data_IF_624577450309
#
_entry.id   IF_624577450309
#
_cell.length_a   1.000
_cell.length_b   1.000
_cell.length_c   1.000
_cell.angle_alpha   90.00
_cell.angle_beta   90.00
_cell.angle_gamma   90.00
#
_symmetry.space_group_name_H-M   'P 1'
#
loop_
_entity.id
_entity.type
_entity.pdbx_description
1 polymer ?
#
# COMPACT_ATOMS: atom_id res chain seq x y z
N UNK A 1 6.15 -2.67 -0.65
CA UNK A 1 5.22 -3.11 -0.68
C UNK A 1 6.22 -4.78 -1.71
N UNK A 2 7.34 -4.49 -2.53
CA UNK A 2 7.68 -5.81 -3.02
C UNK A 2 8.37 -6.29 -2.30
N UNK A 3 8.53 -6.02 -1.11
CA UNK A 3 9.69 -6.55 -0.08
C UNK A 3 8.42 -7.35 0.71
N UNK A 4 7.03 -7.08 1.01
CA UNK A 4 6.02 -8.25 1.63
C UNK A 4 5.98 -9.26 0.52
N UNK A 5 6.15 -9.05 -1.19
CA UNK A 5 5.55 -10.31 -1.71
C UNK A 5 4.38 -10.55 -2.03
N UNK A 6 4.31 -11.74 -1.78
CA UNK A 6 2.47 -12.33 -1.99
C UNK A 6 2.15 -12.59 -0.73
N UNK A 7 2.61 -12.01 0.48
CA UNK A 7 2.13 -12.18 1.86
C UNK A 7 1.19 -11.48 1.92
N UNK A 8 -0.34 -12.10 2.29
CA UNK A 8 -1.18 -11.29 2.70
C UNK A 8 -1.04 -10.33 4.15
N UNK A 9 -1.55 -9.43 4.46
CA UNK A 9 -1.94 -8.23 5.53
C UNK A 9 -2.94 -7.51 5.55
N UNK A 10 -3.02 -7.25 6.90
CA UNK A 10 -4.09 -6.39 7.28
C UNK A 10 -3.92 -5.04 7.22
N UNK A 11 -4.21 -4.07 6.78
CA UNK A 11 -4.04 -2.86 6.70
C UNK A 11 -5.01 -2.12 7.91
N UNK A 12 -4.29 -1.36 8.86
CA UNK A 12 -4.95 -0.53 9.75
C UNK A 12 -4.99 1.00 9.74
N UNK A 13 -3.66 1.13 9.29
CA UNK A 13 -3.45 2.90 8.89
C UNK A 13 -3.52 3.41 7.82
N UNK A 14 -3.75 4.03 7.33
CA UNK A 14 -3.49 5.31 5.72
C UNK A 14 -3.25 6.43 6.49
N UNK A 15 -1.58 6.76 5.50
CA UNK A 15 -1.23 8.20 5.77
C UNK A 15 -0.93 8.85 4.30
N UNK A 16 -0.94 9.84 4.30
CA UNK A 16 0.04 10.43 3.04
C UNK A 16 1.15 10.50 2.87
N UNK A 17 1.81 10.33 2.18
CA UNK A 17 3.26 10.12 2.27
C UNK A 17 3.88 10.27 1.36
N UNK A 18 4.45 11.79 0.17
CA UNK A 18 4.60 11.86 -1.10
C UNK A 18 5.92 11.99 -1.22
N UNK A 19 6.91 11.15 -2.02
CA UNK A 19 7.94 11.02 -2.36
C UNK A 19 8.49 11.96 -3.24
N UNK A 20 9.39 13.13 -2.86
CA UNK A 20 10.14 14.05 -2.99
C UNK A 20 11.93 13.44 -3.31
N UNK A 21 11.77 14.29 -4.57
CA UNK A 21 13.42 13.76 -5.33
C UNK A 21 13.61 15.17 -6.06
N UNK A 22 14.38 16.07 -5.63
CA UNK A 22 14.90 17.42 -5.66
C UNK A 22 12.81 18.14 -6.00
N UNK A 23 12.91 19.05 -6.91
CA UNK A 23 12.26 20.08 -7.30
C UNK A 23 10.57 18.57 -7.60
N UNK A 24 10.49 17.41 -7.74
CA UNK A 24 9.65 15.93 -8.35
C UNK A 24 9.31 15.62 -7.10
N UNK A 25 7.60 16.25 -7.12
CA UNK A 25 7.06 15.24 -6.04
C UNK A 25 6.34 14.43 -6.68
N UNK A 26 5.97 13.11 -6.16
CA UNK A 26 5.24 11.41 -6.77
C UNK A 26 4.28 11.64 -5.71
N UNK A 27 3.47 11.40 -5.99
CA UNK A 27 1.95 10.74 -5.03
C UNK A 27 2.31 9.59 -4.46
N UNK A 28 2.34 9.31 -2.87
CA UNK A 28 2.34 8.10 -2.96
C UNK A 28 1.56 8.30 -0.74
N UNK A 29 1.66 6.82 -0.55
CA UNK A 29 1.26 6.59 0.63
C UNK A 29 2.03 5.99 1.51
N UNK A 30 1.67 5.78 2.86
CA UNK A 30 2.09 4.86 4.10
C UNK A 30 0.85 4.29 4.66
N UNK A 31 1.22 2.67 4.66
CA UNK A 31 0.42 1.93 5.20
C UNK A 31 1.06 1.37 6.25
N UNK A 32 0.27 1.68 7.33
CA UNK A 32 0.49 0.34 8.86
C UNK A 32 -0.17 -0.97 8.42
N UNK A 33 0.52 -2.11 8.63
CA UNK A 33 -0.43 -3.14 8.97
C UNK A 33 -0.77 -3.60 10.30
N UNK A 34 -0.88 -4.74 10.43
CA UNK A 34 -1.72 -5.53 11.57
C UNK A 34 -0.46 -6.81 11.87
N UNK A 35 0.31 -7.23 10.75
CA UNK A 35 1.07 -8.07 10.65
C UNK A 35 2.97 -7.45 10.71
N UNK A 36 3.54 -7.98 11.40
CA UNK A 36 4.88 -7.48 11.24
C UNK A 36 5.79 -8.46 10.76
N UNK A 37 6.45 -7.59 9.54
CA UNK A 37 7.39 -8.46 8.69
C UNK A 37 8.77 -8.13 9.16
N UNK A 38 9.90 -9.38 8.53
CA UNK A 38 11.33 -9.42 8.67
C UNK A 38 11.61 -9.46 7.53
N UNK A 39 12.40 -7.89 7.40
CA UNK A 39 12.45 -7.40 6.15
C UNK A 39 14.42 -6.97 6.33
N UNK A 40 15.59 -7.53 6.01
CA UNK A 40 16.42 -7.13 6.44
C UNK A 40 17.27 -7.02 7.74
N UNK A 41 17.01 -8.23 8.33
CA UNK A 41 17.18 -8.29 9.45
C UNK A 41 16.54 -7.06 10.60
N UNK A 42 15.00 -6.47 10.22
CA UNK A 42 14.47 -5.64 10.96
C UNK A 42 12.72 -5.87 10.80
N UNK A 43 12.43 -5.89 11.86
CA UNK A 43 10.61 -5.99 11.69
C UNK A 43 10.25 -4.66 11.58
N UNK A 44 9.19 -4.38 10.95
CA UNK A 44 8.33 -3.59 10.03
C UNK A 44 7.31 -3.82 9.96
N UNK A 45 6.04 -2.74 10.26
CA UNK A 45 4.64 -2.82 9.52
C UNK A 45 4.18 -1.74 9.03
N UNK A 46 4.92 -0.91 8.48
CA UNK A 46 4.65 0.35 7.82
C UNK A 46 5.36 0.47 6.27
N UNK A 47 4.41 0.23 5.68
CA UNK A 47 5.21 0.18 4.24
C UNK A 47 4.60 1.52 3.46
N UNK A 48 5.66 2.30 2.95
CA UNK A 48 5.57 3.60 1.67
C UNK A 48 5.18 2.61 0.38
N UNK A 49 4.99 3.53 -0.34
CA UNK A 49 4.32 3.34 -1.85
C UNK A 49 4.11 4.21 -2.78
N UNK A 50 4.95 4.81 -3.98
CA UNK A 50 4.20 4.94 -5.21
C UNK A 50 3.57 4.79 -5.88
N UNK A 51 3.36 3.28 -5.75
CA UNK A 51 1.99 2.39 -6.66
C UNK A 51 1.11 3.10 -7.14
N UNK A 52 0.78 3.68 -8.79
CA UNK A 52 -0.12 4.68 -9.14
C UNK A 52 -1.53 3.54 -8.42
N UNK A 53 -1.89 2.59 -8.87
CA UNK A 53 -3.14 1.61 -8.75
C UNK A 53 -3.28 1.60 -6.75
N UNK A 54 -2.27 1.41 -6.43
CA UNK A 54 -2.54 1.75 -4.29
C UNK A 54 -3.06 3.08 -4.16
N UNK A 55 -2.02 4.16 -4.86
CA UNK A 55 -2.44 5.52 -4.26
C UNK A 55 -3.80 6.09 -4.81
N UNK A 56 -4.22 5.69 -5.89
CA UNK A 56 -5.41 5.86 -6.85
C UNK A 56 -6.90 5.17 -5.97
N UNK A 57 -6.50 3.93 -5.11
CA UNK A 57 -7.26 3.14 -4.16
C UNK A 57 -7.13 3.95 -2.61
N UNK A 58 -6.40 4.58 -2.49
CA UNK A 58 -6.61 5.59 -1.52
C UNK A 58 -6.35 6.87 -1.62
N UNK A 59 -7.18 6.81 -2.17
CA UNK A 59 -7.54 8.74 -2.77
C UNK A 59 -9.27 8.74 -2.78
N UNK A 60 -9.47 7.60 -2.47
CA UNK A 60 -10.87 7.29 -1.67
C UNK A 60 -10.95 8.08 -0.13
N UNK A 61 -11.43 8.75 0.31
CA UNK A 61 -11.61 9.36 1.43
C UNK A 61 -12.30 8.52 2.35
N UNK A 62 -13.95 8.29 1.92
CA UNK A 62 -14.33 7.48 2.91
C UNK A 62 -13.89 6.44 3.41
N UNK A 63 -12.88 5.18 2.48
CA UNK A 63 -12.35 4.02 2.72
C UNK A 63 -11.25 4.60 3.84
N UNK A 64 -10.32 5.67 3.11
CA UNK A 64 -9.29 6.02 4.54
C UNK A 64 -10.02 6.02 5.85
N UNK A 65 -11.10 6.76 6.33
CA UNK A 65 -11.73 7.60 7.05
C UNK A 65 -11.93 6.08 7.94
N UNK A 66 -12.63 5.44 7.02
CA UNK A 66 -13.22 3.81 8.28
C UNK A 66 -11.98 3.45 8.22
N UNK A 67 -11.34 3.05 7.61
CA UNK A 67 -9.45 2.28 8.33
C UNK A 67 -9.06 3.05 9.20
N UNK A 68 -8.98 4.20 9.25
CA UNK A 68 -8.09 5.06 10.49
C UNK A 68 -9.24 5.64 12.20
N UNK A 69 -10.64 4.82 11.60
CA UNK A 69 -11.28 5.42 12.62
C UNK A 69 -11.97 3.59 13.33
N UNK A 70 -10.62 2.70 13.12
CA UNK A 70 -10.44 1.82 13.95
C UNK A 70 -11.12 0.32 12.75
N UNK A 71 -11.87 0.68 11.75
CA UNK A 71 -11.82 -0.45 11.13
C UNK A 71 -10.41 -0.90 10.59
N UNK A 72 -10.70 -2.41 10.14
CA UNK A 72 -9.36 -2.75 9.12
C UNK A 72 -9.75 -3.23 7.82
N UNK A 73 -8.86 -3.10 6.70
CA UNK A 73 -8.94 -3.28 5.10
C UNK A 73 -8.17 -4.42 4.97
N UNK A 74 -8.93 -5.98 5.13
CA UNK A 74 -8.18 -6.98 4.77
C UNK A 74 -8.24 -7.95 4.98
N UNK A 75 -8.18 -8.99 4.86
CA UNK A 75 -6.26 -9.66 4.47
C UNK A 75 -6.62 -9.16 3.41
N UNK A 76 -5.24 -8.34 2.55
CA UNK A 76 -4.79 -8.04 1.05
C UNK A 76 -3.33 -8.48 0.58
N UNK A 77 -3.27 -8.51 -0.33
CA UNK A 77 -2.11 -8.90 -0.89
C UNK A 77 -1.47 -8.12 -2.20
N UNK A 78 -0.77 -8.03 -2.51
CA UNK A 78 0.19 -7.15 -3.45
C UNK A 78 0.63 -8.11 -4.64
N UNK A 79 -0.51 -7.79 -5.71
CA UNK A 79 -0.23 -9.10 -6.95
C UNK A 79 0.64 -7.69 -7.86
N UNK A 80 1.05 -8.25 -9.29
CA UNK A 80 1.33 -8.07 -10.84
C UNK A 80 -0.16 -8.07 -11.49
N UNK A 81 -0.52 -7.14 -11.89
CA UNK A 81 -1.73 -7.45 -12.58
C UNK A 81 -1.01 -6.47 -14.30
N UNK A 82 -1.84 -7.18 -15.30
CA UNK A 82 -1.72 -6.65 -16.89
C UNK A 82 -2.75 -5.72 -17.01
N UNK A 83 -2.66 -4.55 -17.23
CA UNK A 83 -3.82 -3.72 -18.28
C UNK A 83 -3.89 -3.96 -19.11
N UNK A 84 -4.73 -3.59 -19.88
CA UNK A 84 -5.54 -3.42 -21.69
C UNK A 84 -4.66 -3.05 -22.25
N UNK A 85 -3.53 -2.02 -21.78
CA UNK A 85 -2.22 -2.10 -22.76
C UNK A 85 -1.39 -2.56 -22.67
N UNK A 86 -1.24 -3.94 -21.71
CA UNK A 86 -0.31 -5.04 -21.88
C UNK A 86 0.44 -4.63 -20.73
N UNK A 87 0.92 -3.37 -20.30
CA UNK A 87 1.64 -2.60 -19.50
C UNK A 87 1.17 -3.46 -17.68
N UNK A 88 2.27 -3.74 -17.43
CA UNK A 88 2.30 -4.94 -15.84
C UNK A 88 2.12 -3.21 -14.44
N UNK A 89 1.25 -3.65 -13.85
CA UNK A 89 1.26 -2.74 -12.78
C UNK A 89 0.53 -3.65 -11.11
N UNK A 90 1.31 -3.13 -10.30
CA UNK A 90 1.02 -3.40 -9.19
C UNK A 90 -0.26 -3.10 -8.26
N UNK A 91 -1.51 -4.00 -7.57
CA UNK A 91 -2.35 -3.89 -7.40
C UNK A 91 -2.88 -4.24 -5.61
N UNK A 92 -3.73 -4.19 -4.90
CA UNK A 92 -4.02 -4.66 -3.61
C UNK A 92 -5.52 -5.08 -4.03
N UNK A 93 -5.20 -6.31 -4.06
CA UNK A 93 -6.63 -7.14 -3.86
C UNK A 93 -7.08 -7.86 -2.66
N UNK A 94 -7.74 -8.30 -2.63
CA UNK A 94 -8.21 -9.29 -1.32
C UNK A 94 -7.62 -10.84 -1.54
N UNK A 95 -7.03 -11.32 -0.38
CA UNK A 95 -5.64 -12.29 -0.19
C UNK A 95 -6.60 -13.81 0.00
#
# INVERSE_FOLDING_TARGET
MAKIGDKAFTITFIEDSDYTQGDQITKGVKITTKETFEIEGNFVNKFHTTRVAIVKKFSNEKLRSDVNNGNSLGPVRCVSEKSASGKSFYNLVDA
#
